data_IF_728925970347
#
_entry.id   IF_728925970347
#
_cell.length_a   1.000
_cell.length_b   1.000
_cell.length_c   1.000
_cell.angle_alpha   90.00
_cell.angle_beta   90.00
_cell.angle_gamma   90.00
#
_symmetry.space_group_name_H-M   'P 1'
#
loop_
_entity.id
_entity.type
_entity.pdbx_description
1 polymer ?
#
# COMPACT_ATOMS: atom_id res chain seq x y z
N UNK A 1 -17.16 8.88 -54.12
CA UNK A 1 -16.12 9.21 -53.80
C UNK A 1 -16.48 10.46 -52.60
N UNK A 2 -16.28 9.70 -51.05
CA UNK A 2 -17.02 10.02 -49.75
C UNK A 2 -15.37 9.95 -49.10
N UNK A 3 -15.29 11.00 -48.51
CA UNK A 3 -14.22 10.97 -47.38
C UNK A 3 -14.40 10.28 -45.93
N UNK A 4 -13.27 9.45 -45.94
CA UNK A 4 -13.15 8.63 -44.62
C UNK A 4 -12.72 9.98 -43.67
N UNK A 5 -13.42 9.27 -42.18
CA UNK A 5 -13.25 10.09 -41.11
C UNK A 5 -11.79 9.09 -40.50
N UNK A 6 -10.72 10.29 -40.53
CA UNK A 6 -9.47 9.86 -40.16
C UNK A 6 -9.63 9.25 -38.46
N UNK A 7 -8.89 8.53 -38.29
CA UNK A 7 -8.35 7.57 -37.18
C UNK A 7 -8.15 8.81 -35.97
N UNK A 8 -8.87 9.18 -34.87
CA UNK A 8 -8.53 9.30 -33.80
C UNK A 8 -7.56 8.62 -33.02
N UNK A 9 -6.63 8.83 -32.75
CA UNK A 9 -5.57 8.55 -31.94
C UNK A 9 -5.93 9.07 -30.74
N UNK A 10 -6.67 8.82 -30.03
CA UNK A 10 -6.88 8.83 -28.62
C UNK A 10 -5.87 8.99 -27.64
N UNK A 11 -5.26 9.44 -27.26
CA UNK A 11 -4.22 9.43 -26.15
C UNK A 11 -4.66 8.45 -25.05
N UNK A 12 -4.40 7.30 -25.06
CA UNK A 12 -4.50 6.17 -23.85
C UNK A 12 -3.13 7.47 -22.63
N UNK A 13 -3.52 7.96 -22.22
CA UNK A 13 -2.92 8.96 -20.87
C UNK A 13 -3.15 7.63 -19.71
N UNK A 14 -2.32 7.31 -20.19
CA UNK A 14 -1.90 6.29 -18.65
C UNK A 14 -2.45 7.42 -17.20
N UNK A 15 -3.34 7.44 -16.93
CA UNK A 15 -4.34 8.06 -15.78
C UNK A 15 -4.04 7.43 -14.13
N UNK A 16 -2.89 7.24 -13.89
CA UNK A 16 -2.34 6.76 -12.38
C UNK A 16 -2.46 7.82 -11.98
N UNK A 17 -3.77 7.70 -10.67
CA UNK A 17 -4.13 8.78 -10.55
C UNK A 17 -3.24 9.07 -9.39
N UNK A 18 -2.70 10.80 -9.63
CA UNK A 18 -1.64 11.39 -9.29
C UNK A 18 -2.29 11.43 -7.27
N UNK A 19 -1.17 10.63 -6.82
CA UNK A 19 -1.27 10.47 -5.00
C UNK A 19 -0.90 11.85 -4.56
N UNK A 20 -1.98 12.05 -3.93
CA UNK A 20 -1.74 13.34 -2.83
C UNK A 20 -0.85 13.57 -1.97
N UNK A 21 -0.08 14.50 -1.89
CA UNK A 21 0.86 14.55 -1.34
C UNK A 21 0.74 14.76 0.47
N UNK A 22 1.32 13.66 1.34
CA UNK A 22 1.12 13.80 2.66
C UNK A 22 1.65 14.84 3.14
N UNK A 23 1.33 15.86 3.84
CA UNK A 23 1.74 16.77 4.85
C UNK A 23 2.12 16.71 6.30
N UNK A 24 3.27 17.38 6.46
CA UNK A 24 3.89 17.10 7.86
C UNK A 24 3.19 18.20 8.84
N UNK A 25 2.23 17.85 9.95
CA UNK A 25 1.55 19.24 10.01
C UNK A 25 0.68 18.88 11.84
N UNK A 26 0.39 20.04 12.20
CA UNK A 26 -0.44 19.01 13.54
C UNK A 26 -1.61 18.93 13.50
N UNK A 27 -1.93 17.78 14.00
CA UNK A 27 -3.03 17.29 13.83
C UNK A 27 -4.55 17.80 14.72
N UNK A 28 -5.96 17.91 14.91
CA UNK A 28 -6.52 18.07 15.86
C UNK A 28 -6.45 17.32 16.80
N UNK A 29 -7.02 17.10 17.76
CA UNK A 29 -6.91 16.35 19.15
C UNK A 29 -5.95 16.08 19.34
N UNK A 30 -5.68 15.55 20.73
CA UNK A 30 -4.19 14.64 21.68
C UNK A 30 -3.64 13.50 21.29
N UNK A 31 -2.28 13.39 21.25
CA UNK A 31 -2.01 11.81 21.31
C UNK A 31 -2.88 11.11 22.31
N UNK A 32 -2.51 9.62 22.05
CA UNK A 32 -2.93 8.66 23.28
C UNK A 32 -2.31 8.71 23.78
N UNK A 33 -2.09 8.58 25.40
CA UNK A 33 -1.34 8.35 26.44
C UNK A 33 -0.08 7.68 25.61
N UNK A 34 0.75 7.49 26.10
CA UNK A 34 1.77 6.60 25.69
C UNK A 34 1.80 5.24 26.36
N UNK A 35 1.52 5.39 27.46
CA UNK A 35 1.13 3.92 28.29
C UNK A 35 -0.06 3.02 27.86
N UNK A 36 -1.24 3.34 27.22
CA UNK A 36 -1.77 3.08 26.08
C UNK A 36 -1.29 2.15 25.32
N UNK A 37 -1.10 3.31 24.36
CA UNK A 37 -0.25 2.97 22.78
C UNK A 37 0.55 1.86 22.99
N UNK A 38 1.31 1.57 24.32
CA UNK A 38 2.03 0.25 24.29
C UNK A 38 1.54 -0.57 25.12
N UNK A 39 0.65 -0.69 25.61
CA UNK A 39 -0.38 -1.81 25.71
C UNK A 39 -0.90 -2.73 24.79
N UNK A 40 -1.45 -1.55 23.81
CA UNK A 40 -1.98 -2.31 22.49
C UNK A 40 -0.78 -2.53 21.86
N UNK A 41 0.39 -2.30 21.53
CA UNK A 41 1.54 -2.59 21.02
C UNK A 41 1.91 -4.01 21.59
N UNK A 42 1.65 -3.89 23.11
CA UNK A 42 2.57 -5.23 23.23
C UNK A 42 0.88 -6.64 23.25
N UNK A 43 -0.36 -6.27 23.08
CA UNK A 43 -1.16 -7.13 22.90
C UNK A 43 -1.19 -7.59 21.27
N UNK A 44 -0.74 -6.67 20.52
CA UNK A 44 -0.75 -6.59 18.70
C UNK A 44 0.27 -7.86 18.80
N UNK A 45 1.19 -7.66 19.43
CA UNK A 45 2.37 -8.14 19.44
C UNK A 45 2.32 -9.38 19.96
N UNK A 46 1.90 -9.92 20.85
CA UNK A 46 1.59 -11.56 21.74
C UNK A 46 1.26 -11.98 20.73
N UNK A 47 -0.38 -11.38 19.76
CA UNK A 47 -0.91 -12.22 19.09
C UNK A 47 0.03 -12.00 17.68
N UNK A 48 0.72 -11.67 17.35
CA UNK A 48 1.50 -11.83 16.38
C UNK A 48 2.35 -12.90 16.14
N UNK A 49 2.82 -12.78 17.73
CA UNK A 49 3.97 -14.13 18.11
C UNK A 49 3.57 -15.19 18.41
N UNK A 50 2.00 -15.54 18.28
CA UNK A 50 1.51 -16.91 18.73
C UNK A 50 1.48 -17.50 17.84
N UNK A 51 1.85 -18.94 17.32
CA UNK A 51 2.84 -19.70 16.74
C UNK A 51 4.23 -19.55 15.77
N UNK A 52 4.44 -18.36 16.10
CA UNK A 52 6.24 -18.01 15.32
C UNK A 52 6.88 -19.29 16.55
N UNK A 53 8.12 -19.60 15.68
CA UNK A 53 9.03 -19.83 16.75
C UNK A 53 10.21 -18.24 17.01
N UNK A 54 10.37 -19.03 18.07
CA UNK A 54 11.28 -17.80 18.75
C UNK A 54 12.07 -17.05 18.67
N UNK A 55 12.99 -17.60 17.38
CA UNK A 55 13.80 -16.71 16.23
C UNK A 55 13.22 -16.24 15.37
N UNK A 56 12.35 -15.97 15.20
CA UNK A 56 11.58 -15.68 13.83
C UNK A 56 11.13 -14.38 14.56
N UNK A 57 10.30 -14.52 15.33
CA UNK A 57 9.70 -13.58 16.08
C UNK A 57 10.13 -11.69 16.16
N UNK A 58 11.50 -12.24 16.82
CA UNK A 58 12.12 -10.97 16.43
C UNK A 58 12.54 -10.22 15.48
N UNK A 59 12.69 -10.84 14.17
CA UNK A 59 12.89 -10.60 13.21
C UNK A 59 11.87 -9.85 12.05
N UNK A 60 10.51 -10.23 12.68
CA UNK A 60 9.10 -9.90 11.63
C UNK A 60 8.53 -8.72 12.51
N UNK A 61 8.32 -8.61 13.95
CA UNK A 61 7.87 -8.14 15.06
C UNK A 61 8.70 -7.07 15.60
N UNK A 62 8.88 -6.12 15.42
CA UNK A 62 10.05 -4.98 15.41
C UNK A 62 9.52 -4.63 17.09
N UNK A 63 10.70 -4.26 17.93
CA UNK A 63 10.70 -3.98 19.63
C UNK A 63 9.99 -2.32 19.72
N UNK A 64 9.13 -2.97 20.87
CA UNK A 64 8.64 -1.16 20.90
C UNK A 64 9.26 -0.20 21.17
N UNK A 65 11.02 -0.20 21.35
CA UNK A 65 12.12 1.00 21.51
C UNK A 65 12.68 1.07 20.41
N UNK A 66 12.11 0.08 19.06
CA UNK A 66 12.23 0.61 17.66
C UNK A 66 10.96 1.44 17.18
N UNK A 67 10.02 1.65 17.73
CA UNK A 67 8.83 2.06 17.26
C UNK A 67 8.81 4.07 17.51
N UNK A 68 8.70 4.63 16.07
CA UNK A 68 8.20 5.89 16.24
C UNK A 68 6.22 5.63 16.33
N UNK A 69 6.21 6.91 17.00
CA UNK A 69 4.21 7.08 17.28
C UNK A 69 3.86 8.13 16.44
N UNK A 70 3.03 7.65 15.38
CA UNK A 70 2.74 9.29 14.60
C UNK A 70 1.05 9.32 14.81
N UNK A 71 0.82 10.62 14.38
CA UNK A 71 -0.44 10.12 13.86
C UNK A 71 -0.88 11.00 12.29
N UNK A 72 -1.85 10.36 12.05
CA UNK A 72 -2.33 10.29 10.23
C UNK A 72 -3.73 11.09 10.15
N UNK A 73 -3.78 12.21 9.25
CA UNK A 73 -5.13 12.18 9.29
C UNK A 73 -4.93 11.56 7.65
N UNK A 74 -6.32 10.86 7.45
CA UNK A 74 -7.07 10.44 6.58
C UNK A 74 -7.73 11.39 5.71
N UNK A 75 -7.98 10.84 3.95
CA UNK A 75 -8.81 11.70 3.19
C UNK A 75 -10.66 12.14 3.70
N UNK A 76 -10.94 10.81 4.21
CA UNK A 76 -12.25 10.40 5.26
C UNK A 76 -11.98 11.69 6.36
N UNK A 77 -11.36 12.25 6.87
CA UNK A 77 -10.95 13.01 7.76
C UNK A 77 -10.67 12.41 9.35
N UNK A 78 -10.89 11.02 8.99
CA UNK A 78 -10.13 10.34 10.38
C UNK A 78 -8.87 10.22 11.02
N UNK A 79 -8.46 10.37 11.60
CA UNK A 79 -7.31 10.48 12.85
C UNK A 79 -6.93 9.10 13.41
N UNK A 80 -5.77 8.08 13.11
CA UNK A 80 -5.27 7.21 13.38
C UNK A 80 -3.92 7.50 14.33
N UNK A 81 -3.59 6.66 15.38
CA UNK A 81 -2.49 6.46 16.06
C UNK A 81 -1.54 5.53 14.88
N UNK A 82 -0.77 5.75 14.71
CA UNK A 82 0.08 4.43 13.78
C UNK A 82 1.63 4.16 14.27
N UNK A 83 2.43 3.39 14.02
CA UNK A 83 3.65 2.90 14.34
C UNK A 83 4.43 2.97 13.23
N UNK A 84 5.79 3.24 13.32
CA UNK A 84 6.77 3.03 12.14
C UNK A 84 8.31 2.69 12.86
N UNK A 85 9.14 2.11 11.78
CA UNK A 85 10.54 1.68 12.63
C UNK A 85 11.14 2.95 12.58
N UNK A 86 11.08 4.22 13.58
CA UNK A 86 11.95 4.67 13.55
C UNK A 86 11.35 6.27 13.08
N UNK A 87 11.94 7.53 13.17
CA UNK A 87 11.17 8.46 12.85
C UNK A 87 11.30 9.30 11.84
N UNK A 88 12.21 8.69 10.51
CA UNK A 88 12.51 8.99 9.03
C UNK A 88 11.56 7.48 8.20
N UNK A 89 11.50 6.85 9.10
CA UNK A 89 10.57 6.00 8.27
C UNK A 89 8.99 7.12 8.48
N UNK A 90 8.55 7.47 7.57
CA UNK A 90 7.14 8.12 7.15
C UNK A 90 6.25 7.28 7.06
N UNK A 91 4.51 7.79 7.41
CA UNK A 91 3.59 6.46 7.60
C UNK A 91 3.39 6.36 6.03
N UNK A 92 3.23 7.72 5.23
CA UNK A 92 2.84 7.65 3.95
C UNK A 92 3.77 6.89 2.73
N UNK A 93 5.30 6.66 3.29
CA UNK A 93 5.91 6.03 2.25
C UNK A 93 5.73 4.92 2.88
N UNK A 94 4.88 4.17 3.36
CA UNK A 94 4.65 2.52 3.57
C UNK A 94 3.89 2.03 2.82
N UNK A 95 4.08 0.96 2.47
CA UNK A 95 3.10 -0.10 1.73
C UNK A 95 2.49 -1.28 3.03
N UNK A 96 1.26 -0.72 3.12
CA UNK A 96 0.28 -1.89 3.95
C UNK A 96 -0.39 -2.53 3.39
N UNK A 97 -1.05 -3.74 3.86
CA UNK A 97 -1.90 -4.72 3.81
C UNK A 97 -3.65 -4.16 3.75
N UNK A 98 -4.17 -4.40 2.41
CA UNK A 98 -5.70 -4.17 1.97
C UNK A 98 -6.03 -5.22 2.41
N UNK A 99 -7.37 -5.30 2.57
CA UNK A 99 -8.76 -6.47 3.58
C UNK A 99 -8.76 -7.67 3.08
N UNK A 100 -8.03 -7.75 1.85
CA UNK A 100 -7.98 -9.23 1.09
C UNK A 100 -6.15 -9.64 1.37
N UNK A 101 -5.53 -8.97 1.92
CA UNK A 101 -4.08 -9.09 2.43
C UNK A 101 -3.49 -8.20 1.12
N UNK A 102 -3.81 -7.86 0.31
CA UNK A 102 -3.09 -7.41 -0.57
C UNK A 102 -2.11 -6.40 -0.79
N UNK A 103 -1.44 -6.01 -1.53
CA UNK A 103 -0.36 -4.81 -1.08
C UNK A 103 -1.01 -3.46 -1.52
N UNK A 104 -1.20 -2.37 -0.50
CA UNK A 104 -2.21 -1.33 -0.63
C UNK A 104 -0.75 -0.64 -1.57
N UNK A 105 -0.85 0.83 -2.16
CA UNK A 105 0.00 1.57 -2.69
C UNK A 105 0.52 2.41 -1.58
N UNK A 106 1.67 2.84 -1.49
CA UNK A 106 2.50 4.04 -0.38
C UNK A 106 1.35 5.14 -0.01
N UNK A 107 1.18 5.04 0.98
CA UNK A 107 0.76 6.21 1.76
C UNK A 107 -1.16 5.89 2.10
N UNK A 108 -1.54 4.70 1.20
CA UNK A 108 -2.71 4.23 1.94
C UNK A 108 -2.94 3.02 3.17
N UNK A 109 -3.99 3.58 3.52
CA UNK A 109 -4.79 2.62 5.05
C UNK A 109 -5.77 2.04 4.80
N UNK A 110 -6.11 1.13 5.61
CA UNK A 110 -7.40 0.75 5.70
C UNK A 110 -8.10 1.24 7.26
N UNK A 111 -9.66 2.24 6.50
CA UNK A 111 -10.30 2.97 7.60
C UNK A 111 -11.70 2.46 7.16
N UNK A 112 -12.24 1.41 8.05
CA UNK A 112 -13.30 0.91 8.02
C UNK A 112 -14.06 1.79 8.85
N UNK A 113 -15.20 2.52 8.10
CA UNK A 113 -16.79 2.70 8.57
C UNK A 113 -17.96 2.21 8.25
N UNK A 114 -18.88 2.17 8.95
CA UNK A 114 -20.37 1.94 8.30
C UNK A 114 -20.98 2.58 7.40
N UNK A 115 -20.94 3.60 7.22
CA UNK A 115 -21.16 5.25 6.69
C UNK A 115 -19.98 5.01 5.30
N UNK A 116 -19.14 3.70 4.92
CA UNK A 116 -18.46 3.73 4.12
C UNK A 116 -18.92 4.27 2.36
N UNK A 117 -18.24 4.90 1.88
CA UNK A 117 -19.15 5.36 0.53
C UNK A 117 -18.85 4.24 -0.33
N UNK A 118 -20.17 3.46 -1.32
CA UNK A 118 -20.11 1.89 -1.66
C UNK A 118 -19.22 1.91 -2.71
N UNK A 119 -18.97 0.54 -2.77
CA UNK A 119 -17.69 0.09 -3.97
C UNK A 119 -17.70 1.19 -5.20
N UNK A 120 -16.90 1.25 -5.86
CA UNK A 120 -16.98 1.85 -6.99
C UNK A 120 -16.44 1.34 -8.59
N UNK A 121 -17.51 0.86 -9.52
CA UNK A 121 -16.77 0.56 -10.54
C UNK A 121 -15.56 1.21 -11.07
N UNK A 122 -14.94 0.89 -11.43
CA UNK A 122 -13.45 1.13 -11.91
C UNK A 122 -13.21 0.46 -13.51
N UNK A 123 -12.20 1.07 -14.70
CA UNK A 123 -12.00 0.77 -15.70
C UNK A 123 -10.51 -0.04 -15.09
N UNK A 124 -10.50 -0.94 -16.06
CA UNK A 124 -9.14 -1.59 -16.13
C UNK A 124 -7.90 -1.16 -17.00
N UNK A 125 -7.18 -0.32 -16.44
CA UNK A 125 -6.30 0.14 -16.79
C UNK A 125 -4.94 -0.50 -17.46
N UNK A 126 -4.65 -1.58 -17.08
CA UNK A 126 -3.72 -2.48 -17.17
C UNK A 126 -3.95 -4.20 -16.81
N UNK A 127 -3.58 -4.65 -17.61
CA UNK A 127 -3.18 -6.17 -17.88
C UNK A 127 -2.26 -6.72 -17.18
N UNK A 128 -1.90 -7.41 -15.89
CA UNK A 128 -0.93 -8.31 -15.10
C UNK A 128 -0.65 -9.17 -15.68
N UNK A 129 -0.16 -10.43 -14.34
CA UNK A 129 -0.25 -12.00 -14.37
C UNK A 129 -1.33 -12.70 -14.70
N UNK A 130 -0.95 -13.76 -15.53
CA UNK A 130 -1.92 -14.60 -15.47
C UNK A 130 -2.01 -15.91 -15.37
N UNK A 131 -2.97 -15.95 -14.37
CA UNK A 131 -2.75 -17.55 -13.21
C UNK A 131 -3.99 -18.56 -14.03
N UNK A 132 -3.69 -19.76 -13.57
CA UNK A 132 -4.65 -20.87 -13.87
C UNK A 132 -5.06 -21.48 -12.37
N UNK A 133 -6.15 -21.55 -12.29
CA UNK A 133 -7.24 -22.45 -11.44
C UNK A 133 -7.71 -23.68 -11.78
N UNK A 134 -7.17 -24.91 -11.34
CA UNK A 134 -8.08 -26.04 -11.74
C UNK A 134 -9.21 -25.95 -10.21
N UNK A 135 -10.74 -25.99 -10.59
CA UNK A 135 -11.31 -26.23 -9.21
C UNK A 135 -11.91 -27.74 -9.71
N UNK A 136 -12.04 -28.53 -8.50
CA UNK A 136 -12.91 -29.91 -8.31
C UNK A 136 -14.59 -29.45 -9.24
N UNK A 137 -14.66 -31.04 -9.12
CA UNK A 137 -16.48 -31.24 -9.65
C UNK A 137 -17.37 -30.21 -8.86
N UNK A 138 -18.06 -29.52 -9.43
CA UNK A 138 -19.23 -28.86 -7.87
C UNK A 138 -19.90 -30.21 -7.21
N UNK A 139 -20.10 -29.57 -6.37
CA UNK A 139 -21.43 -31.01 -5.60
C UNK A 139 -22.90 -31.27 -6.12
N UNK A 140 -22.98 -32.50 -6.25
CA UNK A 140 -24.54 -32.62 -6.76
C UNK A 140 -25.30 -31.97 -6.43
N UNK A 141 -25.66 -31.38 -5.00
CA UNK A 141 -26.54 -30.99 -4.09
C UNK A 141 -26.26 -29.82 -4.35
N UNK A 142 -27.67 -28.88 -4.56
CA UNK A 142 -27.84 -27.02 -4.63
C UNK A 142 -26.79 -26.94 -3.23
N UNK A 143 -26.14 -26.02 -3.62
CA UNK A 143 -25.27 -24.64 -2.60
C UNK A 143 -26.36 -23.83 -2.56
N UNK A 144 -26.66 -23.03 -0.99
CA UNK A 144 -28.09 -22.20 -0.68
C UNK A 144 -28.38 -21.33 -1.20
N UNK A 145 -29.72 -21.51 -1.15
CA UNK A 145 -30.67 -20.70 -1.88
C UNK A 145 -31.19 -20.93 -3.59
N UNK A 146 -30.49 -21.82 -4.17
CA UNK A 146 -30.77 -22.49 -5.87
C UNK A 146 -31.82 -23.39 -5.70
N UNK A 147 -32.71 -23.68 -6.42
CA UNK A 147 -33.64 -24.64 -6.76
C UNK A 147 -32.51 -25.89 -6.93
N UNK A 148 -33.08 -26.99 -7.24
CA UNK A 148 -32.01 -28.34 -8.06
C UNK A 148 -32.27 -27.95 -9.58
N UNK A 149 -33.11 -27.10 -10.17
CA UNK A 149 -32.84 -26.95 -11.57
C UNK A 149 -31.90 -25.84 -11.84
N UNK A 150 -32.25 -24.69 -11.50
CA UNK A 150 -30.77 -23.76 -11.31
C UNK A 150 -29.59 -23.96 -10.94
N UNK A 151 -29.29 -24.78 -9.77
CA UNK A 151 -28.04 -25.35 -9.55
C UNK A 151 -27.84 -26.12 -11.08
N UNK A 152 -28.63 -27.47 -11.51
CA UNK A 152 -27.87 -27.99 -12.64
C UNK A 152 -27.95 -27.55 -13.68
N UNK A 153 -28.61 -26.43 -13.91
CA UNK A 153 -27.94 -25.45 -15.05
C UNK A 153 -26.61 -24.99 -15.08
N UNK A 154 -26.04 -24.55 -14.11
CA UNK A 154 -24.62 -23.92 -14.23
C UNK A 154 -23.72 -24.60 -12.71
N UNK A 155 -23.90 -25.61 -12.46
CA UNK A 155 -22.67 -26.50 -12.03
C UNK A 155 -21.83 -27.20 -12.96
N UNK A 156 -20.82 -27.58 -12.78
CA UNK A 156 -19.08 -28.39 -12.90
C UNK A 156 -19.35 -29.71 -12.72
N UNK A 157 -19.99 -30.84 -13.22
CA UNK A 157 -19.80 -32.04 -12.81
C UNK A 157 -18.45 -32.68 -13.18
N UNK A 158 -17.58 -32.04 -13.51
CA UNK A 158 -16.52 -32.41 -13.91
C UNK A 158 -15.03 -30.97 -13.32
N UNK A 159 -13.98 -31.80 -13.00
CA UNK A 159 -13.12 -30.55 -12.53
C UNK A 159 -12.99 -29.75 -13.91
N UNK A 160 -12.75 -28.70 -13.62
CA UNK A 160 -12.60 -27.43 -14.81
C UNK A 160 -11.63 -26.53 -14.41
N UNK A 161 -10.68 -26.02 -15.63
CA UNK A 161 -9.68 -24.82 -15.20
C UNK A 161 -10.30 -23.62 -15.65
N UNK A 162 -10.10 -22.46 -14.88
CA UNK A 162 -10.31 -20.81 -15.34
C UNK A 162 -8.41 -20.56 -15.19
N UNK A 163 -8.87 -19.56 -16.49
CA UNK A 163 -7.67 -18.52 -16.38
C UNK A 163 -8.41 -17.25 -15.57
N UNK A 164 -7.52 -16.59 -14.84
CA UNK A 164 -7.74 -15.36 -14.54
C UNK A 164 -6.88 -14.63 -14.70
N UNK A 165 -6.55 -12.99 -14.43
CA UNK A 165 -5.84 -12.11 -14.89
C UNK A 165 -5.55 -11.04 -13.85
N UNK A 166 -4.80 -10.89 -13.12
CA UNK A 166 -4.77 -9.78 -12.22
C UNK A 166 -4.84 -8.21 -12.93
N UNK A 167 -5.44 -7.27 -12.80
CA UNK A 167 -6.08 -6.45 -13.47
C UNK A 167 -5.66 -5.17 -12.79
N UNK A 168 -5.09 -4.04 -13.03
CA UNK A 168 -4.74 -2.90 -11.91
C UNK A 168 -5.87 -1.89 -12.96
N UNK A 169 -7.03 -1.41 -11.93
CA UNK A 169 -7.55 -0.80 -12.07
C UNK A 169 -7.54 1.11 -12.29
N UNK A 170 -8.20 1.50 -12.63
CA UNK A 170 -8.27 3.20 -12.45
C UNK A 170 -7.74 4.36 -11.55
N UNK A 171 -8.41 3.48 -10.23
CA UNK A 171 -8.06 4.22 -8.57
C UNK A 171 -6.66 3.76 -8.15
N UNK A 172 -5.84 2.36 -9.13
CA UNK A 172 -4.63 1.89 -9.02
C UNK A 172 -4.56 0.30 -7.83
N UNK A 173 -5.56 0.19 -7.32
CA UNK A 173 -6.02 -1.44 -6.93
C UNK A 173 -5.64 -2.64 -7.64
N UNK A 174 -5.45 -3.63 -7.37
CA UNK A 174 -5.29 -4.47 -8.11
C UNK A 174 -6.22 -5.97 -7.85
N UNK A 175 -7.32 -6.26 -9.04
CA UNK A 175 -8.08 -7.19 -8.41
C UNK A 175 -7.77 -8.14 -9.30
N UNK A 176 -8.75 -9.60 -9.27
CA UNK A 176 -8.61 -10.85 -10.52
C UNK A 176 -9.79 -10.59 -10.98
N UNK A 177 -9.82 -11.02 -12.20
CA UNK A 177 -10.86 -11.16 -13.69
C UNK A 177 -10.83 -12.35 -14.53
N UNK A 178 -11.86 -13.04 -15.12
CA UNK A 178 -12.02 -14.09 -14.89
C UNK A 178 -11.61 -13.90 -16.82
N UNK A 179 -10.84 -14.60 -17.50
CA UNK A 179 -10.62 -14.88 -18.86
C UNK A 179 -11.85 -15.40 -19.26
N UNK A 180 -12.29 -14.87 -20.58
CA UNK A 180 -13.53 -15.76 -21.39
C UNK A 180 -13.16 -17.03 -22.24
N UNK A 181 -12.01 -17.78 -21.64
CA UNK A 181 -11.05 -18.89 -21.90
C UNK A 181 -10.32 -18.89 -21.54
N UNK A 182 -9.21 -20.33 -21.29
CA UNK A 182 -7.87 -20.32 -21.09
C UNK A 182 -7.13 -19.99 -21.84
N UNK A 183 -7.95 -19.50 -23.65
CA UNK A 183 -6.14 -19.05 -24.76
C UNK A 183 -6.79 -17.49 -24.56
N UNK A 184 -7.45 -16.94 -24.02
CA UNK A 184 -8.14 -15.20 -23.99
C UNK A 184 -6.69 -14.50 -23.53
N UNK A 185 -6.19 -13.65 -24.26
CA UNK A 185 -5.28 -13.02 -23.80
C UNK A 185 -5.97 -11.34 -24.16
N UNK A 186 -5.12 -10.20 -23.16
CA UNK A 186 -5.61 -9.24 -23.66
C UNK A 186 -5.88 -8.55 -25.12
N UNK A 187 -4.92 -8.55 -25.58
CA UNK A 187 -4.53 -8.06 -27.04
C UNK A 187 -5.60 -8.76 -27.92
N UNK A 188 -6.66 -10.46 -27.85
CA UNK A 188 -7.71 -10.32 -28.31
C UNK A 188 -9.17 -9.76 -28.33
N UNK A 189 -8.59 -8.54 -27.36
CA UNK A 189 -10.13 -8.00 -26.81
C UNK A 189 -11.14 -8.51 -26.21
N UNK A 190 -12.50 -7.88 -25.55
CA UNK A 190 -13.20 -8.67 -25.39
C UNK A 190 -13.97 -9.16 -26.02
N UNK A 191 -14.75 -10.35 -25.77
CA UNK A 191 -15.43 -11.34 -26.69
C UNK A 191 -17.13 -10.38 -26.68
N UNK A 192 -17.90 -9.87 -27.50
CA UNK A 192 -18.88 -9.43 -27.62
C UNK A 192 -19.94 -10.18 -27.66
N UNK A 193 -21.08 -9.92 -27.20
CA UNK A 193 -22.72 -10.79 -27.55
C UNK A 193 -22.80 -10.36 -28.41
N UNK A 194 -23.75 -11.54 -29.71
CA UNK A 194 -24.77 -10.95 -30.46
C UNK A 194 -25.76 -9.94 -30.38
N UNK A 195 -26.01 -8.94 -31.33
CA UNK A 195 -26.41 -7.66 -31.16
C UNK A 195 -28.44 -8.61 -30.66
N UNK A 196 -28.65 -8.86 -31.30
CA UNK A 196 -30.62 -9.92 -30.89
C UNK A 196 -30.50 -10.07 -29.59
N UNK A 197 -29.30 -10.83 -28.97
CA UNK A 197 -29.33 -11.07 -27.79
C UNK A 197 -29.20 -10.52 -26.47
N UNK A 198 -28.14 -9.38 -26.99
CA UNK A 198 -28.05 -7.88 -26.41
C UNK A 198 -29.36 -7.39 -26.40
N UNK A 199 -30.29 -7.43 -26.77
CA UNK A 199 -31.61 -6.49 -27.15
C UNK A 199 -32.61 -7.69 -26.07
N UNK A 200 -32.58 -9.03 -26.30
CA UNK A 200 -33.30 -9.73 -25.47
C UNK A 200 -32.91 -9.57 -24.13
N UNK A 201 -31.70 -9.37 -23.52
CA UNK A 201 -31.02 -9.36 -22.49
C UNK A 201 -31.06 -7.88 -22.09
N UNK A 202 -31.58 -7.12 -22.36
CA UNK A 202 -32.19 -5.62 -22.29
C UNK A 202 -33.29 -5.61 -21.93
N UNK A 203 -34.49 -6.40 -22.84
CA UNK A 203 -35.65 -6.08 -22.40
C UNK A 203 -35.96 -7.21 -21.31
N UNK A 204 -35.44 -8.26 -20.51
CA UNK A 204 -35.43 -9.17 -19.57
C UNK A 204 -34.38 -8.29 -18.54
N UNK A 205 -33.65 -7.69 -18.66
CA UNK A 205 -33.45 -7.04 -17.39
C UNK A 205 -34.14 -5.73 -17.31
N UNK A 206 -35.05 -5.06 -17.89
CA UNK A 206 -36.20 -4.29 -17.49
C UNK A 206 -36.93 -4.85 -17.05
N UNK A 207 -37.30 -5.54 -18.02
CA UNK A 207 -38.87 -6.57 -16.72
C UNK A 207 -38.51 -6.76 -15.29
N UNK A 208 -37.39 -7.86 -15.34
CA UNK A 208 -36.82 -8.12 -14.26
C UNK A 208 -36.60 -6.84 -13.10
N UNK A 209 -36.17 -6.13 -13.52
CA UNK A 209 -36.07 -4.28 -12.40
C UNK A 209 -37.93 -3.73 -12.45
N UNK A 210 -38.17 -3.62 -13.38
CA UNK A 210 -40.00 -3.35 -13.22
C UNK A 210 -40.51 -4.10 -12.07
N UNK A 211 -40.74 -5.46 -11.95
CA UNK A 211 -40.73 -6.55 -11.50
C UNK A 211 -40.28 -6.30 -9.98
N UNK A 212 -39.08 -5.82 -10.07
CA UNK A 212 -37.94 -6.11 -8.66
C UNK A 212 -37.75 -5.42 -8.36
N UNK A 213 -37.70 -3.70 -8.10
CA UNK A 213 -37.24 -2.68 -7.94
C UNK A 213 -36.34 -2.13 -7.16
N UNK A 214 -36.15 -3.59 -6.05
CA UNK A 214 -35.31 -3.78 -4.79
C UNK A 214 -34.08 -4.80 -4.98
N UNK A 215 -34.29 -5.83 -6.55
CA UNK A 215 -33.38 -6.37 -6.79
C UNK A 215 -31.54 -6.38 -6.79
N UNK A 216 -31.82 -5.04 -7.47
CA UNK A 216 -30.08 -4.70 -7.23
C UNK A 216 -30.14 -3.26 -6.71
N UNK A 217 -28.90 -2.64 -6.42
CA UNK A 217 -28.71 -1.05 -6.14
C UNK A 217 -28.94 -0.34 -7.04
N UNK A 218 -29.61 0.84 -7.18
CA UNK A 218 -29.15 1.93 -8.72
C UNK A 218 -28.19 1.69 -9.05
N UNK A 219 -26.84 1.45 -8.50
CA UNK A 219 -25.22 1.53 -8.75
C UNK A 219 -25.56 0.83 -9.80
N UNK A 220 -25.40 -0.58 -9.69
CA UNK A 220 -25.57 -2.05 -10.24
C UNK A 220 -26.70 -2.05 -11.38
N UNK A 221 -27.74 -1.58 -11.30
CA UNK A 221 -28.48 -1.03 -12.18
C UNK A 221 -27.63 -0.33 -13.38
N UNK A 222 -27.57 0.94 -13.03
CA UNK A 222 -26.63 1.67 -13.83
C UNK A 222 -25.64 1.04 -14.94
N UNK A 223 -24.58 0.34 -13.86
CA UNK A 223 -23.28 -0.42 -14.13
C UNK A 223 -24.00 -1.40 -15.54
N UNK A 224 -25.18 -2.25 -15.71
CA UNK A 224 -25.85 -2.96 -16.38
C UNK A 224 -26.00 -2.14 -17.27
N UNK A 225 -26.54 -1.39 -17.63
CA UNK A 225 -26.90 -0.91 -18.82
C UNK A 225 -26.09 0.05 -19.45
N UNK A 226 -24.79 0.09 -18.63
CA UNK A 226 -23.87 0.54 -19.72
C UNK A 226 -22.81 -0.67 -20.36
N UNK A 227 -23.09 -1.89 -19.54
CA UNK A 227 -22.46 -3.48 -20.23
C UNK A 227 -23.07 -3.44 -21.24
N UNK A 228 -24.72 -3.83 -21.27
CA UNK A 228 -25.50 -3.95 -21.86
C UNK A 228 -25.43 -3.13 -23.09
N UNK A 229 -25.14 -1.44 -23.13
CA UNK A 229 -25.12 -0.81 -24.14
C UNK A 229 -23.91 -0.75 -24.95
N UNK A 230 -22.73 -1.49 -24.81
CA UNK A 230 -21.46 -1.63 -24.95
C UNK A 230 -21.31 -3.59 -25.90
N UNK A 231 -22.53 -4.50 -25.77
CA UNK A 231 -22.69 -5.28 -26.16
C UNK A 231 -22.30 -6.69 -25.38
N UNK A 232 -22.52 -6.00 -24.38
CA UNK A 232 -21.46 -7.22 -23.03
C UNK A 232 -20.54 -7.72 -23.52
N UNK A 233 -19.64 -6.97 -23.12
CA UNK A 233 -18.05 -7.37 -23.66
C UNK A 233 -17.47 -8.73 -22.03
N UNK A 234 -17.15 -9.61 -22.78
CA UNK A 234 -16.17 -10.05 -21.44
C UNK A 234 -15.22 -10.66 -21.60
N UNK A 235 -14.04 -10.62 -21.13
CA UNK A 235 -14.02 -9.52 -19.47
C UNK A 235 -14.77 -8.33 -20.07
N UNK A 236 -15.30 -7.46 -18.91
CA UNK A 236 -16.02 -6.52 -18.80
C UNK A 236 -14.66 -5.60 -18.68
N UNK A 237 -15.24 -3.94 -19.53
CA UNK A 237 -14.00 -3.11 -19.21
C UNK A 237 -13.65 -2.80 -17.72
N UNK A 238 -14.74 -2.35 -17.03
CA UNK A 238 -14.70 -2.05 -15.63
C UNK A 238 -14.99 -3.37 -14.25
N UNK A 239 -14.55 -3.26 -13.85
CA UNK A 239 -14.33 -4.04 -12.46
C UNK A 239 -15.14 -3.46 -11.08
N UNK A 240 -15.76 -4.16 -10.49
CA UNK A 240 -16.06 -3.47 -8.83
C UNK A 240 -14.97 -3.04 -7.84
N UNK A 241 -14.20 -2.33 -7.70
CA UNK A 241 -13.13 -2.34 -6.23
C UNK A 241 -13.85 -2.02 -5.22
N UNK A 242 -13.72 -3.32 -4.71
CA UNK A 242 -13.88 -3.52 -3.37
C UNK A 242 -13.01 -2.99 -2.04
N UNK A 243 -11.51 -2.47 -2.67
CA UNK A 243 -10.71 -1.89 -1.91
C UNK A 243 -10.68 -0.68 -1.61
N UNK A 244 -11.69 0.52 -2.02
CA UNK A 244 -11.74 1.62 -2.53
C UNK A 244 -12.66 1.76 -1.22
N UNK A 245 -14.05 0.52 -1.03
CA UNK A 245 -14.99 1.38 -0.10
C UNK A 245 -13.84 1.41 1.71
N UNK A 246 -12.86 0.97 1.45
CA UNK A 246 -12.28 0.59 2.82
C UNK A 246 -11.03 1.61 2.99
N UNK A 247 -9.93 1.85 1.70
CA UNK A 247 -8.54 2.32 1.82
C UNK A 247 -9.05 3.82 1.52
N UNK A 248 -8.22 4.41 1.95
CA UNK A 248 -8.33 6.12 2.54
C UNK A 248 -6.27 6.38 2.09
N UNK A 249 -6.64 8.00 1.17
CA UNK A 249 -5.05 8.55 1.58
C UNK A 249 -4.80 9.12 2.61
N UNK A 250 -3.53 8.88 3.06
CA UNK A 250 -2.68 9.67 4.67
C UNK A 250 -2.61 11.33 3.50
N UNK A 251 -3.47 12.09 3.64
CA UNK A 251 -3.31 13.51 3.80
C UNK A 251 -2.52 14.50 4.69
N UNK A 252 -1.99 13.72 5.62
CA UNK A 252 -1.33 14.82 6.40
C UNK A 252 -0.61 13.44 7.89
N UNK A 253 0.05 13.84 8.78
CA UNK A 253 1.08 13.39 9.47
C UNK A 253 1.53 14.27 10.52
N UNK A 254 1.73 14.18 11.57
CA UNK A 254 2.13 14.91 13.16
C UNK A 254 3.14 13.51 13.83
N UNK A 255 4.57 14.46 13.54
CA UNK A 255 5.35 13.42 14.74
C UNK A 255 4.91 13.51 16.15
N UNK A 256 5.27 12.42 17.26
CA UNK A 256 4.79 12.32 18.42
C UNK A 256 5.62 12.31 19.30
N UNK A 257 6.69 10.64 18.44
CA UNK A 257 7.73 10.66 19.38
C UNK A 257 8.01 9.10 19.41
N UNK A 258 9.23 8.72 20.25
CA UNK A 258 9.24 7.34 20.16
C UNK A 258 8.32 6.95 21.05
N UNK A 259 7.73 5.32 21.29
CA UNK A 259 7.44 4.65 21.50
C UNK A 259 7.23 3.88 23.28
N UNK A 260 8.63 4.09 22.85
CA UNK A 260 9.78 3.69 24.74
C UNK A 260 10.62 5.02 24.54
N UNK A 261 10.54 6.48 25.24
CA UNK A 261 11.53 6.92 25.23
C UNK A 261 12.91 6.60 25.18
N UNK A 262 14.13 6.72 24.40
CA UNK A 262 15.00 6.66 24.29
C UNK A 262 15.72 7.23 25.04
N UNK A 263 17.05 6.69 25.88
CA UNK A 263 17.91 7.40 26.75
C UNK A 263 18.43 8.77 25.80
N UNK A 264 18.59 9.41 26.09
CA UNK A 264 19.14 10.62 25.21
C UNK A 264 20.69 10.41 24.97
N UNK A 265 20.29 10.23 23.61
CA UNK A 265 22.41 9.52 23.38
C UNK A 265 23.06 11.06 23.60
N UNK A 266 24.56 10.72 24.06
CA UNK A 266 25.01 11.55 24.58
C UNK A 266 25.61 12.56 23.02
N UNK A 267 25.32 13.86 23.45
CA UNK A 267 25.16 14.92 21.83
C UNK A 267 26.51 14.38 21.08
N UNK A 268 26.84 14.00 20.04
CA UNK A 268 28.05 13.81 19.39
C UNK A 268 28.40 15.57 19.69
N UNK A 269 29.39 15.10 20.51
CA UNK A 269 30.22 16.44 20.43
C UNK A 269 30.68 17.06 19.36
N UNK A 270 30.58 18.24 19.13
CA UNK A 270 30.64 18.98 17.90
C UNK A 270 32.06 18.82 17.68
N UNK A 271 32.32 18.36 16.68
CA UNK A 271 33.76 17.94 16.05
C UNK A 271 34.53 20.31 15.78
N UNK A 272 35.85 20.10 17.11
CA UNK A 272 36.08 21.01 17.59
C UNK A 272 36.62 22.05 16.34
N UNK A 273 36.63 23.25 16.34
CA UNK A 273 36.37 23.97 15.36
C UNK A 273 37.85 23.79 15.07
N UNK A 274 38.13 24.53 13.50
CA UNK A 274 39.26 24.63 12.94
C UNK A 274 40.21 25.55 13.93
N UNK A 275 39.03 26.50 14.63
CA UNK A 275 40.40 27.75 15.40
C UNK A 275 40.99 27.03 16.35
N UNK A 276 39.87 26.10 17.65
CA UNK A 276 40.63 25.27 18.55
C UNK A 276 41.36 24.55 18.07
N UNK A 277 41.63 23.63 16.75
CA UNK A 277 42.53 23.01 16.61
C UNK A 277 44.11 23.81 15.93
N UNK A 278 43.99 24.81 15.46
CA UNK A 278 44.75 25.56 15.02
C UNK A 278 45.57 26.29 16.34
N UNK A 279 44.80 26.69 17.35
CA UNK A 279 45.42 26.95 18.50
C UNK A 279 46.23 25.81 19.75
N UNK A 280 45.69 24.40 19.19
CA UNK A 280 46.52 23.49 19.90
C UNK A 280 47.58 22.89 19.24
N UNK A 281 47.28 23.25 17.83
CA UNK A 281 48.53 23.01 17.40
C UNK A 281 49.81 23.58 17.48
N UNK A 282 49.15 25.27 17.18
CA UNK A 282 50.49 26.11 17.76
C UNK A 282 51.10 25.79 19.13
N UNK A 283 50.18 25.39 20.54
CA UNK A 283 50.63 25.24 21.64
C UNK A 283 51.35 24.06 21.41
N UNK A 284 51.47 22.92 20.75
CA UNK A 284 52.17 21.85 20.81
C UNK A 284 53.29 22.22 20.11
N UNK A 285 53.58 22.82 19.23
CA UNK A 285 55.00 23.11 18.44
C UNK A 285 55.43 24.29 19.11
N UNK A 286 54.97 25.58 20.00
CA UNK A 286 55.54 26.15 20.94
C UNK A 286 56.27 25.08 21.94
N UNK A 287 55.50 24.21 22.93
CA UNK A 287 56.10 23.07 23.46
C UNK A 287 57.49 22.54 23.09
N UNK A 288 56.99 21.82 21.65
CA UNK A 288 58.06 21.27 21.17
C UNK A 288 59.73 21.92 20.78
N UNK A 289 59.04 23.27 20.15
CA UNK A 289 60.66 24.21 20.11
C UNK A 289 60.87 24.29 21.69
N UNK A 290 60.30 24.70 23.05
CA UNK A 290 61.06 24.99 23.94
C UNK A 290 61.66 23.30 24.25
N UNK A 291 60.97 22.28 24.57
CA UNK A 291 61.47 20.67 24.55
C UNK A 291 62.74 20.50 23.50
N UNK A 292 62.78 21.06 22.39
CA UNK A 292 63.90 21.22 21.84
C UNK A 292 65.38 22.09 22.22
N UNK A 293 65.28 23.12 22.36
CA UNK A 293 66.30 24.01 23.04
C UNK A 293 66.56 23.48 24.50
N UNK A 294 65.77 22.72 24.97
CA UNK A 294 66.05 22.07 26.96
C UNK A 294 67.43 21.10 26.42
N UNK A 295 66.82 20.07 25.11
CA UNK A 295 67.63 19.19 24.64
C UNK A 295 69.29 19.56 23.99
N UNK A 296 68.82 20.84 23.41
CA UNK A 296 70.23 21.79 23.25
C UNK A 296 70.92 21.85 24.29
N UNK A 297 70.44 22.58 25.28
CA UNK A 297 71.28 22.89 26.44
C UNK A 297 71.74 21.96 27.36
N UNK A 298 70.95 21.12 27.22
CA UNK A 298 71.31 19.76 27.97
C UNK A 298 72.66 19.15 27.27
N UNK A 299 72.72 19.17 25.94
CA UNK A 299 74.08 18.91 25.12
C UNK A 299 75.39 19.22 25.08
N UNK A 300 75.24 20.68 24.99
CA UNK A 300 75.96 21.80 25.48
C UNK A 300 77.09 21.53 26.68
N UNK A 301 76.19 21.24 27.70
CA UNK A 301 76.45 21.29 29.18
C UNK A 301 77.37 19.56 29.25
N UNK A 302 76.98 19.08 28.34
CA UNK A 302 77.80 17.28 28.54
C UNK A 302 79.15 17.25 27.76
N UNK A 303 79.08 18.29 26.83
CA UNK A 303 80.36 18.74 25.91
C UNK A 303 81.56 19.49 26.61
N UNK A 304 81.41 20.11 27.78
CA UNK A 304 82.18 21.04 28.47
C UNK A 304 82.41 20.09 30.42
N UNK A 305 82.05 18.71 30.31
CA UNK A 305 82.93 18.58 31.42
C UNK A 305 83.48 17.74 31.09
N UNK A 306 84.95 17.93 31.64
CA UNK A 306 86.29 17.56 31.53
C UNK A 306 86.53 16.55 31.73
N UNK A 307 86.81 15.19 31.23
CA UNK A 307 87.35 14.09 31.62
C UNK A 307 88.16 14.05 32.60
N UNK A 308 87.98 13.90 34.23
CA UNK A 308 88.91 13.88 35.01
C UNK A 308 88.85 12.10 35.18
#
# INVERSE_FOLDING_TARGET
>A
MTPHPTSADDDRATHTPERPAAVLRSLPGRARPRKEALQEYEQESARLGEGLPAGLGALLVPEAEQLYRWRIQLDCGCIHEVWTRGEEDLPSERRRHGPEQEQLQKGQMLCVHDDGPPARYQNIVEWGERTEHTFPADPVEPRHGLSPQEWAAMRHDKPHTRAFWKVTLACGHITDTIAPSLEWKPADGPRLTDADRVAEMTEEFEEFWASNPTGQSPREREHTRRVLAQGWPRPEPEELCYTCRWVRWIMAYQRIGWLIPRAKQPQRQQPPSRATLERRLRQMEAEAKQLRTQLAQLDSHTEDRPQT
#
